data_IF_337891328819
#
_entry.id   IF_337891328819
#
_cell.length_a   1.000
_cell.length_b   1.000
_cell.length_c   1.000
_cell.angle_alpha   90.00
_cell.angle_beta   90.00
_cell.angle_gamma   90.00
#
_symmetry.space_group_name_H-M   'P 1'
#
loop_
_entity.id
_entity.type
_entity.pdbx_description
1 polymer ?
#
# COMPACT_ATOMS: atom_id res chain seq x y z
N UNK A 1 3.36 13.66 -11.70
CA UNK A 1 2.23 14.19 -10.49
C UNK A 1 3.07 15.21 -9.49
N UNK A 2 2.42 16.02 -8.97
CA UNK A 2 3.21 16.89 -7.91
C UNK A 2 2.84 16.17 -6.57
N UNK A 3 4.11 15.88 -6.09
CA UNK A 3 4.66 15.23 -5.06
C UNK A 3 3.50 16.36 -4.28
N UNK A 4 3.11 15.20 -3.16
CA UNK A 4 2.34 15.63 -1.82
C UNK A 4 3.51 15.95 -1.02
N UNK A 5 3.19 17.81 -0.17
CA UNK A 5 4.42 18.16 0.28
C UNK A 5 4.26 17.75 1.92
N UNK A 6 5.08 17.33 2.79
CA UNK A 6 5.29 17.32 3.77
C UNK A 6 6.05 18.71 4.97
N UNK A 7 5.20 18.55 5.69
CA UNK A 7 4.93 17.49 6.95
C UNK A 7 2.99 17.78 6.98
N UNK A 8 2.56 16.72 7.55
CA UNK A 8 1.10 16.69 7.33
C UNK A 8 0.67 16.58 8.55
N UNK A 9 -0.31 16.87 8.28
CA UNK A 9 -1.90 16.41 9.50
C UNK A 9 -2.57 15.20 9.01
N UNK A 10 -2.68 14.46 10.05
CA UNK A 10 -3.45 13.45 9.97
C UNK A 10 -5.01 13.27 10.57
N UNK A 11 -6.06 13.66 9.27
CA UNK A 11 -7.29 13.79 9.43
C UNK A 11 -7.96 12.20 9.80
N UNK A 12 -8.33 11.81 10.91
CA UNK A 12 -9.12 10.70 11.27
C UNK A 12 -10.40 11.29 11.00
N UNK A 13 -10.81 12.07 11.00
CA UNK A 13 -12.68 12.55 11.07
C UNK A 13 -12.99 12.10 12.01
N UNK A 14 -14.65 11.34 12.34
CA UNK A 14 -14.98 10.25 12.99
C UNK A 14 -14.88 8.77 13.23
N UNK A 15 -13.72 8.85 12.54
CA UNK A 15 -13.37 6.97 12.54
C UNK A 15 -14.12 6.31 13.75
N UNK A 16 -14.65 5.18 13.34
CA UNK A 16 -15.26 4.23 14.33
C UNK A 16 -14.38 3.53 14.96
N UNK A 17 -13.61 3.19 14.39
CA UNK A 17 -12.20 2.25 15.07
C UNK A 17 -11.08 2.71 14.85
N UNK A 18 -9.94 1.63 15.02
CA UNK A 18 -8.64 1.82 14.90
C UNK A 18 -8.52 1.32 13.10
N UNK A 19 -9.44 0.44 12.53
CA UNK A 19 -9.10 -0.36 11.61
C UNK A 19 -9.48 0.88 10.33
N UNK A 20 -10.62 2.04 10.43
CA UNK A 20 -11.04 2.58 9.80
C UNK A 20 -9.93 3.68 9.52
N UNK A 21 -9.13 3.80 10.44
CA UNK A 21 -7.84 5.04 10.08
C UNK A 21 -6.25 4.14 9.68
N UNK A 22 -6.64 2.61 9.54
CA UNK A 22 -5.53 2.37 8.66
C UNK A 22 -4.94 3.02 7.87
N UNK A 23 -5.03 4.03 6.83
CA UNK A 23 -4.32 4.55 5.59
C UNK A 23 -3.56 5.32 6.79
N UNK A 24 -3.84 6.38 7.49
CA UNK A 24 -3.20 7.46 8.63
C UNK A 24 -2.04 6.08 9.38
N UNK A 25 -2.57 5.20 10.11
CA UNK A 25 -1.70 4.34 10.63
C UNK A 25 -0.36 3.44 10.30
N UNK A 26 -0.79 3.44 8.44
CA UNK A 26 0.34 3.03 7.55
C UNK A 26 1.24 4.16 7.58
N UNK A 27 0.64 5.24 7.07
CA UNK A 27 1.62 6.30 6.64
C UNK A 27 2.40 6.56 8.07
N UNK A 28 1.78 7.17 9.16
CA UNK A 28 2.51 7.05 10.09
C UNK A 28 3.87 6.14 11.08
N UNK A 29 3.41 4.66 10.44
CA UNK A 29 4.35 3.93 10.67
C UNK A 29 5.68 3.70 9.88
N UNK A 30 5.61 4.25 8.60
CA UNK A 30 6.39 4.05 7.29
C UNK A 30 7.21 5.51 7.53
N UNK A 31 6.16 6.08 7.82
CA UNK A 31 6.87 7.83 7.69
C UNK A 31 6.88 8.70 9.19
N UNK A 32 6.64 8.41 10.35
CA UNK A 32 6.87 9.28 10.92
C UNK A 32 7.36 10.83 11.20
N UNK A 33 7.74 10.39 10.72
CA UNK A 33 9.38 11.96 10.55
C UNK A 33 8.24 13.25 9.10
N UNK A 34 6.97 12.71 8.33
CA UNK A 34 6.01 13.66 8.15
C UNK A 34 5.00 13.74 8.66
N UNK A 35 5.02 13.06 9.94
CA UNK A 35 3.65 13.72 10.22
C UNK A 35 3.59 13.82 11.64
N UNK A 36 2.77 15.59 11.81
CA UNK A 36 3.32 16.44 12.70
C UNK A 36 2.58 16.21 13.92
N UNK A 37 0.36 16.03 13.36
CA UNK A 37 -0.47 15.45 14.10
C UNK A 37 -1.18 15.01 13.46
N UNK A 38 -2.57 14.45 14.45
CA UNK A 38 -3.47 14.47 14.24
C UNK A 38 -4.87 15.49 14.54
N UNK A 39 -5.92 14.90 13.79
CA UNK A 39 -6.98 15.70 13.89
C UNK A 39 -8.11 15.00 13.91
N UNK A 40 -9.05 15.18 14.82
CA UNK A 40 -10.06 13.82 14.92
C UNK A 40 -11.23 15.37 15.26
N UNK A 41 -12.01 14.46 14.96
CA UNK A 41 -13.93 15.07 14.98
C UNK A 41 -14.32 14.45 16.38
N UNK A 42 -15.45 15.17 17.27
CA UNK A 42 -16.17 14.48 18.49
C UNK A 42 -16.76 12.97 17.83
N UNK A 43 -16.42 11.86 18.77
CA UNK A 43 -16.77 10.43 18.69
C UNK A 43 -15.70 9.44 17.83
N UNK A 44 -14.80 10.23 17.24
CA UNK A 44 -13.81 9.75 16.42
C UNK A 44 -12.83 8.69 17.79
N UNK A 45 -12.53 7.51 17.86
CA UNK A 45 -12.19 6.04 18.09
C UNK A 45 -10.72 5.81 17.94
N UNK A 46 -10.29 6.08 16.44
CA UNK A 46 -8.89 5.64 16.24
C UNK A 46 -8.12 6.93 17.05
N UNK A 47 -6.73 6.29 17.24
CA UNK A 47 -5.83 7.28 17.71
C UNK A 47 -4.40 6.78 16.86
N UNK A 48 -3.30 7.65 16.90
CA UNK A 48 -2.02 7.52 16.07
C UNK A 48 -1.14 7.30 17.03
N UNK A 49 -1.34 7.84 18.34
CA UNK A 49 -0.28 8.53 19.34
C UNK A 49 0.30 9.94 18.66
N UNK A 50 -0.16 10.87 17.81
CA UNK A 50 0.27 11.87 17.50
C UNK A 50 -0.44 13.24 17.90
N UNK A 51 0.52 14.01 18.20
CA UNK A 51 0.02 15.31 19.18
C UNK A 51 -1.77 15.65 18.40
N UNK A 52 -2.72 15.83 19.20
CA UNK A 52 -4.34 16.32 19.13
C UNK A 52 -3.90 17.81 18.38
N UNK A 53 -4.41 18.18 17.25
CA UNK A 53 -3.89 19.91 16.74
C UNK A 53 -5.46 19.94 16.09
N UNK A 54 -6.12 21.04 16.40
CA UNK A 54 -6.80 22.01 15.34
C UNK A 54 -5.83 22.22 14.03
N UNK A 55 -6.79 23.07 13.24
CA UNK A 55 -6.69 23.21 11.79
C UNK A 55 -6.04 24.46 11.86
N UNK A 56 -5.83 25.55 13.31
CA UNK A 56 -4.92 26.53 12.90
C UNK A 56 -4.06 26.04 13.47
N UNK A 57 -3.77 25.10 14.88
CA UNK A 57 -1.98 24.98 14.98
C UNK A 57 -1.60 24.68 14.23
N UNK A 58 -2.05 23.06 13.60
CA UNK A 58 -1.43 22.74 12.19
C UNK A 58 -0.67 23.31 11.27
N UNK A 59 -1.39 24.50 10.69
CA UNK A 59 -1.22 25.70 9.99
C UNK A 59 -0.18 26.33 10.48
N UNK A 60 0.11 26.75 12.14
CA UNK A 60 1.30 27.63 12.34
C UNK A 60 1.97 26.66 12.53
N UNK A 61 2.07 25.24 13.26
CA UNK A 61 2.82 23.99 13.24
C UNK A 61 4.02 24.03 11.35
N UNK A 62 3.17 24.42 10.78
CA UNK A 62 4.18 24.46 8.98
C UNK A 62 3.32 23.23 8.44
N UNK A 63 2.26 22.54 8.58
CA UNK A 63 1.61 21.55 8.45
C UNK A 63 1.47 21.74 6.81
N UNK A 64 2.12 21.03 5.78
CA UNK A 64 1.65 21.68 4.14
C UNK A 64 0.47 20.82 3.76
N UNK A 65 0.44 19.65 4.23
CA UNK A 65 -0.99 19.03 3.86
C UNK A 65 -1.90 18.32 4.99
N UNK A 66 -3.13 18.39 4.29
CA UNK A 66 -4.19 17.49 5.42
C UNK A 66 -4.04 16.34 4.23
N UNK A 67 -3.74 15.30 5.16
CA UNK A 67 -4.12 13.75 4.50
C UNK A 67 -5.56 13.04 5.25
N UNK A 68 -6.42 13.00 4.84
CA UNK A 68 -7.83 11.98 4.96
C UNK A 68 -7.17 10.50 4.93
N UNK A 69 -7.01 10.45 6.17
CA UNK A 69 -6.25 9.65 6.72
C UNK A 69 -7.17 8.07 7.08
N UNK A 70 -8.27 8.39 6.41
CA UNK A 70 -9.60 7.27 6.98
C UNK A 70 -10.32 7.00 5.77
N UNK A 71 -10.73 5.21 5.56
CA UNK A 71 -11.88 4.70 5.04
C UNK A 71 -12.53 4.06 5.75
N UNK A 72 -14.08 4.41 4.89
CA UNK A 72 -15.32 3.82 5.49
C UNK A 72 -15.98 3.05 4.50
N UNK A 73 -17.21 2.29 4.90
CA UNK A 73 -17.42 1.35 3.87
C UNK A 73 -18.48 2.83 3.01
N UNK A 74 -18.10 2.22 1.62
CA UNK A 74 -18.55 3.11 0.50
C UNK A 74 -17.48 4.62 0.09
N UNK A 75 -16.68 4.95 1.36
CA UNK A 75 -15.43 5.88 1.08
C UNK A 75 -16.14 7.10 0.22
N UNK A 76 -17.06 7.30 1.20
CA UNK A 76 -18.04 8.76 1.23
C UNK A 76 -17.20 9.54 2.25
N UNK A 77 -17.36 10.78 2.52
CA UNK A 77 -16.73 11.62 3.08
C UNK A 77 -18.09 12.87 3.98
N UNK A 78 -18.30 12.75 5.36
CA UNK A 78 -18.70 12.77 6.30
C UNK A 78 -18.98 14.52 6.29
N UNK A 79 -20.71 14.89 5.96
CA UNK A 79 -20.90 16.16 6.10
C UNK A 79 -19.84 16.73 7.33
N UNK A 80 -19.46 16.47 8.38
CA UNK A 80 -18.59 16.77 9.59
C UNK A 80 -17.57 17.28 9.07
N UNK A 81 -16.93 16.92 7.70
CA UNK A 81 -15.52 16.60 7.25
C UNK A 81 -14.99 18.34 6.75
N UNK A 82 -15.95 18.15 6.30
CA UNK A 82 -16.45 19.98 4.66
C UNK A 82 -15.62 21.31 5.67
N UNK A 83 -16.14 21.29 6.65
CA UNK A 83 -15.24 22.86 8.07
C UNK A 83 -13.69 22.61 7.88
N UNK A 84 -13.73 21.55 8.69
CA UNK A 84 -12.85 21.51 8.84
C UNK A 84 -11.62 21.60 7.56
N UNK A 85 -11.44 20.90 6.75
CA UNK A 85 -10.90 20.65 5.54
C UNK A 85 -11.31 21.78 4.70
N UNK A 86 -12.57 22.55 4.68
CA UNK A 86 -12.16 23.73 3.90
C UNK A 86 -11.16 24.74 4.99
N UNK A 87 -11.50 25.00 6.01
CA UNK A 87 -10.71 25.54 6.62
C UNK A 87 -8.80 25.65 6.67
N UNK A 88 -8.45 24.33 6.64
CA UNK A 88 -7.38 24.07 5.78
C UNK A 88 -6.67 24.74 4.76
N UNK A 89 -7.29 24.77 3.91
CA UNK A 89 -7.55 25.04 2.65
C UNK A 89 -7.10 26.65 2.76
N UNK A 90 -8.48 27.51 3.70
CA UNK A 90 -8.12 29.00 3.71
C UNK A 90 -6.86 29.38 4.53
N UNK A 91 -6.31 28.08 5.39
CA UNK A 91 -4.63 28.67 6.49
C UNK A 91 -3.92 28.12 5.07
N UNK A 92 -3.71 27.87 4.14
CA UNK A 92 -2.68 27.58 3.20
C UNK A 92 -2.31 26.34 3.06
N UNK A 93 -3.00 25.22 3.56
CA UNK A 93 -2.53 23.41 3.43
C UNK A 93 -3.34 22.98 2.13
N UNK A 94 -2.73 22.16 1.66
CA UNK A 94 -3.25 21.17 0.31
C UNK A 94 -4.14 20.34 1.16
N UNK A 95 -4.60 19.11 0.37
CA UNK A 95 -5.46 18.32 0.89
C UNK A 95 -5.05 17.24 0.01
N UNK A 96 -4.90 16.20 0.48
CA UNK A 96 -4.99 14.76 -0.22
C UNK A 96 -5.87 13.80 0.30
N UNK A 97 -6.97 12.50 -0.29
CA UNK A 97 -7.53 12.09 -0.06
C UNK A 97 -7.02 10.79 -0.63
N UNK A 98 -7.69 9.49 -0.52
CA UNK A 98 -7.57 8.11 -0.74
C UNK A 98 -9.12 7.75 -0.90
N UNK A 99 -9.90 8.69 -1.06
CA UNK A 99 -11.69 8.24 -0.55
C UNK A 99 -11.96 7.73 -2.18
N UNK A 100 -13.04 6.69 -2.36
CA UNK A 100 -13.46 6.39 -3.30
C UNK A 100 -14.54 7.99 -3.95
N UNK A 101 -14.66 8.54 -3.88
CA UNK A 101 -15.26 9.41 -3.85
C UNK A 101 -14.41 10.76 -3.93
N UNK A 102 -14.04 11.65 -4.83
CA UNK A 102 -13.36 12.21 -5.14
C UNK A 102 -13.72 13.76 -4.16
N UNK A 103 -12.92 14.01 -3.18
CA UNK A 103 -12.76 15.21 -2.43
C UNK A 103 -12.97 16.36 -3.25
N UNK A 104 -12.26 16.65 -4.38
CA UNK A 104 -12.33 17.61 -5.32
C UNK A 104 -13.63 17.66 -5.67
N UNK A 105 -14.27 17.33 -6.07
CA UNK A 105 -15.70 17.21 -6.52
C UNK A 105 -16.37 17.80 -5.60
N UNK A 106 -16.42 18.11 -4.13
CA UNK A 106 -16.94 18.42 -3.43
C UNK A 106 -17.22 20.27 -3.42
N UNK A 107 -18.86 20.69 -3.97
CA UNK A 107 -18.19 22.23 -4.28
C UNK A 107 -17.31 23.23 -3.29
N UNK A 108 -18.18 23.22 -1.88
CA UNK A 108 -17.66 23.99 -1.00
C UNK A 108 -15.88 23.43 -0.84
N UNK A 109 -15.37 22.56 -0.78
CA UNK A 109 -13.84 22.36 -1.15
C UNK A 109 -12.68 22.65 -2.57
N UNK A 110 -13.67 22.00 -3.46
CA UNK A 110 -12.70 23.16 -4.67
C UNK A 110 -13.08 24.46 -4.85
N UNK A 111 -14.49 25.46 -4.26
CA UNK A 111 -14.37 26.76 -4.24
C UNK A 111 -13.49 27.25 -3.39
N UNK A 112 -13.13 26.62 -2.19
CA UNK A 112 -12.02 26.73 -1.11
C UNK A 112 -10.70 26.84 -1.56
N UNK A 113 -10.22 25.74 -2.42
CA UNK A 113 -9.45 25.52 -2.74
C UNK A 113 -8.83 26.15 -4.08
N UNK A 114 -9.73 27.07 -5.45
CA UNK A 114 -9.59 27.79 -6.66
C UNK A 114 -9.00 28.89 -5.54
N UNK A 115 -10.31 29.33 -4.42
CA UNK A 115 -10.41 30.88 -4.05
C UNK A 115 -8.53 30.93 -3.18
N UNK A 116 -7.63 30.34 -2.68
CA UNK A 116 -6.88 30.09 -1.79
C UNK A 116 -5.74 29.63 -2.40
N UNK A 117 -5.40 29.28 -3.77
CA UNK A 117 -4.47 28.76 -4.79
C UNK A 117 -3.92 27.69 -4.47
N UNK A 118 -4.65 26.54 -3.63
CA UNK A 118 -4.63 25.10 -3.03
C UNK A 118 -4.83 24.16 -4.07
N UNK A 119 -4.40 23.21 -3.46
CA UNK A 119 -4.29 21.25 -4.27
C UNK A 119 -5.38 20.88 -3.51
N UNK A 120 -5.97 20.14 -4.07
CA UNK A 120 -6.92 19.01 -3.54
C UNK A 120 -6.50 17.65 -4.44
N UNK A 121 -5.95 16.84 -3.92
CA UNK A 121 -4.74 15.63 -4.53
C UNK A 121 -5.51 14.10 -3.96
N UNK A 122 -6.76 13.94 -5.01
CA UNK A 122 -7.51 12.62 -4.98
C UNK A 122 -6.33 11.35 -5.25
N UNK A 123 -5.92 10.97 -4.72
CA UNK A 123 -4.54 9.72 -4.53
C UNK A 123 -5.55 8.34 -5.49
N UNK A 124 -6.32 8.24 -4.85
CA UNK A 124 -6.78 7.01 -5.87
C UNK A 124 -7.81 7.27 -7.15
N UNK A 125 -7.73 8.37 -7.96
CA UNK A 125 -8.06 8.40 -9.07
C UNK A 125 -6.72 8.77 -9.58
N UNK A 126 -6.71 8.00 -10.78
CA UNK A 126 -4.98 8.48 -11.62
C UNK A 126 -5.42 9.79 -12.43
N UNK A 127 -4.68 10.27 -12.72
CA UNK A 127 -4.90 11.59 -13.25
C UNK A 127 -3.84 11.41 -14.73
N UNK A 128 -4.05 10.50 -15.20
CA UNK A 128 -3.17 10.05 -16.59
C UNK A 128 -3.73 9.13 -16.69
N UNK A 129 -3.60 8.77 -18.17
CA UNK A 129 -4.38 7.27 -18.57
C UNK A 129 -3.27 6.62 -19.16
N UNK A 130 -3.44 5.19 -19.18
CA UNK A 130 -2.34 4.04 -19.32
C UNK A 130 -2.44 3.26 -20.51
N UNK A 131 -1.32 3.12 -21.25
CA UNK A 131 -1.62 2.36 -22.39
C UNK A 131 -2.09 0.97 -22.08
N UNK A 132 -2.24 0.49 -23.01
CA UNK A 132 -2.53 -1.28 -22.33
C UNK A 132 -1.37 -1.97 -22.79
N UNK A 133 -0.85 -2.71 -21.81
CA UNK A 133 0.37 -3.44 -21.58
C UNK A 133 1.07 -3.97 -22.73
N UNK A 134 2.07 -3.91 -23.06
CA UNK A 134 2.98 -4.08 -24.55
C UNK A 134 3.62 -5.63 -23.64
N UNK A 135 3.63 -6.53 -22.55
CA UNK A 135 4.42 -7.70 -22.38
C UNK A 135 5.50 -7.77 -22.75
N UNK A 136 6.82 -6.40 -23.23
CA UNK A 136 8.45 -6.13 -23.68
C UNK A 136 8.74 -6.13 -21.97
N UNK A 137 9.54 -7.10 -22.16
CA UNK A 137 10.54 -7.86 -20.96
C UNK A 137 11.14 -6.27 -20.98
N UNK A 138 11.48 -5.51 -20.01
CA UNK A 138 11.85 -4.37 -19.26
C UNK A 138 13.45 -4.48 -18.70
N UNK A 139 14.65 -3.71 -18.59
CA UNK A 139 15.59 -4.84 -17.63
C UNK A 139 15.54 -3.61 -16.58
N UNK A 140 16.47 -4.60 -15.29
CA UNK A 140 16.19 -4.02 -14.37
C UNK A 140 15.54 -5.15 -13.96
N UNK A 141 15.61 -5.43 -12.46
CA UNK A 141 14.72 -6.18 -11.28
C UNK A 141 13.72 -5.63 -10.83
N UNK A 142 12.92 -7.28 -10.59
CA UNK A 142 11.09 -6.63 -9.76
C UNK A 142 10.84 -7.59 -8.78
N UNK A 143 10.43 -7.42 -8.04
CA UNK A 143 9.78 -8.10 -6.87
C UNK A 143 8.55 -7.80 -7.02
N UNK A 144 7.53 -8.67 -6.43
CA UNK A 144 6.05 -8.23 -6.10
C UNK A 144 5.33 -9.06 -5.62
N UNK A 145 5.28 -8.16 -4.33
CA UNK A 145 4.78 -8.84 -3.05
C UNK A 145 3.33 -9.30 -3.28
N UNK A 146 2.49 -11.02 -3.57
CA UNK A 146 1.75 -11.86 -3.41
C UNK A 146 1.57 -12.21 -2.02
N UNK A 147 0.15 -12.84 -2.23
CA UNK A 147 -0.35 -13.31 -1.16
C UNK A 147 -1.76 -14.31 -0.92
N UNK A 148 -1.95 -15.23 -0.03
CA UNK A 148 -3.19 -15.67 0.33
C UNK A 148 -4.51 -15.38 0.19
N UNK A 149 -4.64 -13.95 0.74
CA UNK A 149 -5.49 -12.78 0.78
C UNK A 149 -5.26 -11.43 0.96
N UNK A 150 -6.03 -10.49 0.13
CA UNK A 150 -6.52 -9.89 1.44
C UNK A 150 -5.55 -8.71 2.33
N UNK A 151 -4.98 -8.13 2.46
CA UNK A 151 -4.63 -7.43 3.96
C UNK A 151 -3.94 -8.60 4.69
N UNK A 152 -2.89 -8.98 4.00
CA UNK A 152 -2.09 -9.95 4.92
C UNK A 152 -0.70 -9.37 4.57
N UNK A 153 -0.53 -8.42 4.61
CA UNK A 153 0.91 -7.43 5.02
C UNK A 153 1.67 -6.99 3.61
N UNK A 154 1.58 -7.48 2.59
CA UNK A 154 1.98 -7.29 1.51
C UNK A 154 2.82 -5.56 1.30
N UNK A 155 1.83 -4.44 1.46
CA UNK A 155 2.58 -2.96 1.27
C UNK A 155 3.54 -3.11 2.40
N UNK A 156 3.54 -3.75 3.64
CA UNK A 156 4.28 -3.62 4.74
C UNK A 156 5.52 -4.31 4.72
N UNK A 157 5.62 -5.66 3.54
CA UNK A 157 6.62 -6.48 3.29
C UNK A 157 7.64 -5.64 2.22
N UNK A 158 6.62 -4.86 1.47
CA UNK A 158 7.46 -4.40 0.42
C UNK A 158 8.20 -3.33 1.04
N UNK A 159 7.53 -2.50 1.82
CA UNK A 159 8.54 -1.44 2.67
C UNK A 159 9.41 -2.04 3.21
N UNK A 160 9.22 -3.06 3.77
CA UNK A 160 10.80 -3.93 4.72
C UNK A 160 11.41 -3.87 3.81
N UNK A 161 11.50 -4.77 2.85
CA UNK A 161 11.98 -4.82 1.75
C UNK A 161 13.32 -4.00 1.74
N UNK A 162 12.49 -3.13 1.09
CA UNK A 162 12.83 -1.31 0.71
C UNK A 162 13.80 -1.29 1.15
N UNK A 163 13.31 -0.81 2.68
CA UNK A 163 13.89 -0.48 3.67
C UNK A 163 15.94 -1.40 4.11
N UNK A 164 15.76 -2.52 4.35
CA UNK A 164 16.56 -3.78 4.29
C UNK A 164 17.54 -3.22 3.05
N UNK A 165 17.37 -3.59 2.06
CA UNK A 165 17.99 -3.28 0.72
C UNK A 165 18.44 -1.94 1.05
N UNK A 166 17.75 -0.92 0.65
CA UNK A 166 18.83 0.37 1.09
C UNK A 166 19.51 0.50 1.90
N UNK A 167 19.20 -0.32 3.11
CA UNK A 167 20.56 0.00 4.54
C UNK A 167 21.98 -1.40 3.84
N UNK A 168 21.68 -1.69 2.77
CA UNK A 168 22.52 -2.92 2.62
C UNK A 168 23.19 -2.08 1.58
N UNK A 169 23.03 -1.03 0.49
CA UNK A 169 23.61 0.00 -0.11
C UNK A 169 23.35 -0.89 -1.41
N UNK A 170 22.13 -2.03 -1.86
CA UNK A 170 21.00 -2.08 -2.73
C UNK A 170 20.31 -0.77 -3.67
N UNK A 171 20.67 -0.77 -4.97
CA UNK A 171 19.54 0.15 -5.52
C UNK A 171 18.16 -0.04 -5.66
N UNK A 172 17.32 0.06 -4.62
CA UNK A 172 15.48 -0.29 -5.03
C UNK A 172 14.72 0.57 -4.33
N UNK A 173 13.61 0.83 -5.39
CA UNK A 173 12.65 2.03 -5.01
C UNK A 173 10.88 0.82 -4.53
N UNK A 174 10.95 1.37 -3.81
CA UNK A 174 8.58 1.01 -3.46
C UNK A 174 8.20 1.72 -4.73
N UNK A 175 7.35 0.91 -5.33
CA UNK A 175 6.44 1.38 -6.02
C UNK A 175 5.25 0.80 -5.43
N UNK A 176 4.33 2.05 -5.39
CA UNK A 176 2.69 2.35 -4.71
C UNK A 176 2.07 1.55 -5.76
N UNK A 177 0.88 0.37 -5.21
CA UNK A 177 0.22 0.52 -5.96
C UNK A 177 -1.38 0.66 -5.22
N UNK A 178 -1.70 1.04 -4.30
CA UNK A 178 -2.92 1.08 -3.28
C UNK A 178 -2.93 2.88 -2.89
N UNK A 179 -3.59 3.33 -2.47
CA UNK A 179 -3.84 4.70 -1.63
C UNK A 179 -2.84 5.15 -0.56
N UNK A 180 -2.42 3.80 -0.02
CA UNK A 180 -1.81 4.17 1.19
C UNK A 180 -0.19 4.49 0.91
N UNK A 181 0.17 3.46 -0.30
CA UNK A 181 1.47 3.54 -0.71
C UNK A 181 1.77 4.70 -1.13
N UNK A 182 0.87 5.65 -1.74
CA UNK A 182 1.05 6.21 -2.29
C UNK A 182 1.60 7.53 -1.94
N UNK A 183 0.65 7.39 -0.71
CA UNK A 183 0.68 8.72 0.39
C UNK A 183 2.18 8.55 1.29
N UNK A 184 2.90 7.13 1.46
CA UNK A 184 3.95 6.75 1.69
C UNK A 184 5.54 7.41 1.15
N UNK A 185 5.12 6.68 -0.42
CA UNK A 185 6.09 7.12 -0.90
C UNK A 185 5.96 8.12 -1.96
N UNK A 186 4.86 9.06 -2.09
CA UNK A 186 4.68 10.12 -2.62
C UNK A 186 4.16 10.26 -4.31
N UNK A 187 4.61 8.96 -4.84
CA UNK A 187 3.92 8.80 -5.84
C UNK A 187 3.32 7.33 -6.46
N UNK A 188 2.56 7.02 -7.03
CA UNK A 188 2.13 5.53 -7.58
C UNK A 188 0.85 5.59 -8.34
N UNK A 189 0.51 4.73 -8.21
CA UNK A 189 -0.85 3.93 -8.53
C UNK A 189 -1.85 3.44 -8.17
N UNK A 190 -3.04 4.20 -7.91
CA UNK A 190 -4.43 2.77 -7.57
C UNK A 190 -4.71 1.84 -8.59
N UNK A 191 -4.20 1.26 -8.47
CA UNK A 191 -4.62 -0.29 -9.47
C UNK A 191 -6.37 -0.61 -9.54
N UNK A 192 -6.65 -0.16 -8.26
CA UNK A 192 -8.10 -0.98 -7.90
C UNK A 192 -9.17 0.19 -8.53
N UNK A 193 -8.40 1.06 -8.79
CA UNK A 193 -9.15 2.21 -9.82
C UNK A 193 -9.04 2.58 -11.33
N UNK A 194 -8.17 1.99 -11.62
CA UNK A 194 -7.66 1.78 -13.16
C UNK A 194 -8.69 0.99 -13.69
N UNK A 195 -9.23 1.28 -14.76
CA UNK A 195 -9.86 0.30 -16.02
C UNK A 195 -9.06 -1.23 -16.12
N UNK A 196 -10.15 -2.31 -16.46
CA UNK A 196 -9.53 -2.92 -16.44
C UNK A 196 -8.43 -3.57 -17.50
N UNK A 197 -8.45 -3.04 -18.46
CA UNK A 197 -7.78 -2.95 -20.16
C UNK A 197 -6.43 -2.61 -19.69
N UNK A 198 -6.43 -1.47 -18.52
CA UNK A 198 -4.77 -1.05 -18.71
C UNK A 198 -4.36 -1.11 -17.21
N UNK A 199 -4.48 -2.12 -16.58
CA UNK A 199 -4.53 -2.44 -15.10
C UNK A 199 -2.53 -2.75 -15.27
N UNK A 200 -2.20 -3.66 -16.45
CA UNK A 200 -1.14 -4.35 -16.40
C UNK A 200 -0.08 -3.15 -17.09
N UNK A 201 -0.77 -2.06 -18.13
CA UNK A 201 0.51 -0.99 -18.31
C UNK A 201 0.65 0.03 -17.31
N UNK A 202 -0.57 0.15 -16.44
CA UNK A 202 -0.33 1.36 -15.29
C UNK A 202 1.03 0.81 -14.86
N UNK A 203 0.70 -1.04 -14.34
CA UNK A 203 2.33 -1.39 -13.92
C UNK A 203 3.16 -1.71 -14.77
N UNK A 204 3.50 -1.81 -15.97
CA UNK A 204 4.47 -1.32 -17.13
C UNK A 204 4.86 -0.34 -16.43
N UNK A 205 4.08 1.12 -16.66
CA UNK A 205 4.46 2.78 -16.66
C UNK A 205 5.06 2.69 -14.69
N UNK A 206 4.52 2.01 -14.12
CA UNK A 206 4.90 1.96 -12.39
C UNK A 206 6.83 1.58 -12.33
N UNK A 207 7.20 0.32 -12.96
CA UNK A 207 7.78 -0.54 -12.82
C UNK A 207 8.64 -0.21 -14.54
N UNK A 208 9.10 1.07 -14.83
CA UNK A 208 9.95 1.01 -16.47
C UNK A 208 11.15 0.23 -16.03
N UNK A 209 11.67 0.56 -17.22
CA UNK A 209 13.26 0.05 -17.68
C UNK A 209 14.04 0.86 -16.66
N UNK A 210 15.04 -0.06 -15.96
CA UNK A 210 16.28 0.40 -15.18
C UNK A 210 17.47 0.02 -15.18
N UNK A 211 18.36 0.24 -14.69
CA UNK A 211 19.86 -0.49 -14.42
C UNK A 211 19.74 -2.16 -14.06
N UNK A 212 20.28 -3.00 -14.69
CA UNK A 212 20.29 -4.30 -14.62
C UNK A 212 20.35 -4.63 -12.95
N UNK A 213 20.96 -3.69 -12.21
CA UNK A 213 21.16 -4.15 -10.98
C UNK A 213 19.99 -3.50 -9.77
N UNK A 214 19.08 -2.68 -10.44
CA UNK A 214 18.16 -2.11 -9.77
C UNK A 214 16.74 -2.96 -9.61
N UNK A 215 16.10 -2.96 -8.24
CA UNK A 215 14.93 -3.40 -7.79
C UNK A 215 13.47 -2.22 -7.86
N UNK A 216 12.62 -2.75 -8.77
CA UNK A 216 11.35 -2.44 -8.45
C UNK A 216 10.71 -3.20 -7.06
N UNK A 217 10.50 -2.85 -6.18
CA UNK A 217 9.53 -3.42 -5.21
C UNK A 217 8.03 -3.09 -4.90
N UNK A 218 7.61 -3.74 -5.86
CA UNK A 218 5.76 -4.11 -6.56
C UNK A 218 5.18 -4.29 -5.14
N UNK A 219 4.18 -3.11 -4.61
CA UNK A 219 3.20 -3.47 -4.09
C UNK A 219 2.09 -4.53 -4.18
N UNK A 220 2.02 -5.34 -3.26
CA UNK A 220 0.90 -6.20 -3.90
C UNK A 220 -0.60 -6.04 -3.71
N UNK A 221 -1.48 -5.87 -4.46
CA UNK A 221 -3.12 -5.96 -4.11
C UNK A 221 -3.45 -7.16 -4.45
N UNK A 222 -4.66 -7.68 -3.90
CA UNK A 222 -5.82 -8.74 -3.94
C UNK A 222 -5.20 -9.82 -3.36
N UNK A 223 -5.90 -10.94 -4.02
CA UNK A 223 -5.37 -12.33 -4.16
C UNK A 223 -5.71 -13.09 -5.55
N UNK A 224 -4.69 -13.95 -6.19
CA UNK A 224 -5.56 -14.82 -6.93
C UNK A 224 -6.70 -15.66 -6.85
N UNK A 225 -6.66 -16.08 -5.51
CA UNK A 225 -7.89 -16.90 -5.07
C UNK A 225 -9.16 -16.27 -4.20
N UNK A 226 -8.87 -14.64 -4.52
CA UNK A 226 -10.21 -13.50 -4.08
C UNK A 226 -11.35 -13.49 -4.93
N UNK A 227 -12.28 -13.83 -4.75
CA UNK A 227 -13.59 -13.78 -5.98
C UNK A 227 -13.62 -12.49 -6.08
N UNK A 228 -13.51 -11.16 -5.34
CA UNK A 228 -13.66 -10.05 -5.83
C UNK A 228 -12.39 -9.03 -6.37
N UNK A 229 -11.21 -9.68 -5.93
CA UNK A 229 -9.89 -9.01 -6.51
C UNK A 229 -8.87 -9.91 -7.21
N UNK A 230 -9.16 -10.98 -7.89
CA UNK A 230 -8.72 -12.07 -8.84
C UNK A 230 -7.49 -10.99 -9.87
N UNK A 231 -8.99 -10.32 -10.86
CA UNK A 231 -8.40 -9.60 -11.34
C UNK A 231 -7.22 -8.28 -11.44
N UNK A 232 -7.55 -7.72 -10.69
CA UNK A 232 -6.34 -6.64 -9.77
C UNK A 232 -5.01 -7.42 -9.89
N UNK A 233 -4.90 -8.67 -8.79
CA UNK A 233 -4.03 -9.43 -8.89
C UNK A 233 -2.85 -10.33 -9.69
N UNK A 234 -3.81 -10.32 -11.10
CA UNK A 234 -3.28 -10.87 -12.01
C UNK A 234 -3.26 -9.95 -13.39
N UNK A 235 -3.54 -8.68 -13.11
CA UNK A 235 -3.07 -7.72 -14.12
C UNK A 235 -1.77 -7.29 -13.61
N UNK A 236 -1.53 -6.77 -12.17
CA UNK A 236 -0.20 -6.87 -11.38
C UNK A 236 1.23 -7.49 -11.82
N UNK A 237 0.65 -9.23 -11.66
CA UNK A 237 1.50 -9.96 -12.00
C UNK A 237 2.17 -10.08 -13.65
N UNK A 238 1.65 -9.93 -14.64
CA UNK A 238 1.46 -9.70 -15.91
C UNK A 238 2.56 -8.18 -16.41
N UNK A 239 1.91 -6.99 -15.72
CA UNK A 239 2.19 -5.76 -15.58
C UNK A 239 3.79 -5.73 -15.26
N UNK A 240 4.06 -6.69 -13.91
CA UNK A 240 4.92 -6.53 -12.84
C UNK A 240 6.39 -7.29 -13.69
N UNK A 241 6.02 -8.38 -14.28
CA UNK A 241 7.00 -8.67 -14.81
C UNK A 241 7.70 -9.90 -14.24
N UNK A 242 7.55 -10.00 -13.22
CA UNK A 242 8.29 -10.01 -11.66
C UNK A 242 9.15 -11.35 -11.57
N UNK A 243 10.83 -10.51 -11.35
CA UNK A 243 11.78 -11.70 -10.97
C UNK A 243 11.31 -12.63 -10.06
N UNK A 244 10.98 -11.97 -8.77
CA UNK A 244 10.78 -12.70 -7.41
C UNK A 244 9.20 -12.30 -7.02
N UNK A 245 8.60 -13.41 -6.60
CA UNK A 245 7.49 -13.04 -5.73
C UNK A 245 7.66 -13.36 -4.40
N UNK A 246 7.43 -12.87 -3.42
CA UNK A 246 6.92 -12.94 -2.12
C UNK A 246 5.90 -13.09 -1.44
N UNK A 247 5.56 -14.08 -0.80
CA UNK A 247 4.16 -14.78 -0.52
C UNK A 247 3.69 -14.23 0.30
N UNK A 248 2.53 -13.40 0.92
CA UNK A 248 2.03 -12.53 2.05
C UNK A 248 1.29 -13.95 2.59
N UNK A 249 1.22 -14.04 3.97
CA UNK A 249 -0.18 -15.05 4.55
C UNK A 249 -0.59 -14.55 5.88
N UNK A 250 -1.83 -14.23 6.73
CA UNK A 250 -2.08 -14.17 7.83
C UNK A 250 -1.94 -15.42 8.70
N UNK A 251 -1.57 -15.72 9.86
CA UNK A 251 -1.15 -16.44 10.59
C UNK A 251 -2.74 -16.86 11.66
N UNK A 252 -3.15 -17.97 10.99
CA UNK A 252 -4.62 -18.37 11.71
C UNK A 252 -5.47 -17.63 11.00
N UNK A 253 -5.65 -17.30 10.30
CA UNK A 253 -6.80 -16.80 9.35
C UNK A 253 -7.38 -18.11 9.26
N UNK A 254 -9.10 -17.66 9.35
CA UNK A 254 -9.66 -18.83 9.39
C UNK A 254 -10.74 -18.70 8.06
N UNK A 255 -11.02 -17.64 7.58
CA UNK A 255 -11.62 -17.13 5.90
C UNK A 255 -11.21 -16.18 5.42
N UNK A 256 -11.18 -16.12 4.04
CA UNK A 256 -11.04 -14.71 3.20
C UNK A 256 -11.47 -13.51 3.76
N UNK A 257 -10.84 -12.22 4.02
CA UNK A 257 -11.37 -11.41 4.31
C UNK A 257 -12.47 -10.62 3.65
N UNK A 258 -13.96 -10.75 4.00
CA UNK A 258 -15.25 -10.10 3.42
C UNK A 258 -15.63 -11.45 2.71
N UNK A 259 -15.24 -12.74 2.83
CA UNK A 259 -15.91 -13.57 2.09
C UNK A 259 -16.23 -14.66 3.44
N UNK A 260 -16.65 -15.04 4.28
CA UNK A 260 -16.91 -15.66 5.42
C UNK A 260 -16.69 -17.41 5.24
N UNK A 261 -17.55 -17.72 4.24
CA UNK A 261 -17.51 -19.04 3.80
C UNK A 261 -16.16 -19.65 2.71
N UNK A 262 -15.53 -18.75 1.83
CA UNK A 262 -14.47 -18.77 1.63
C UNK A 262 -13.00 -19.25 2.01
N UNK A 263 -12.40 -20.36 2.24
CA UNK A 263 -10.52 -20.83 2.88
C UNK A 263 -10.27 -20.28 2.12
N UNK A 264 -8.63 -20.12 3.24
CA UNK A 264 -7.52 -19.73 2.47
C UNK A 264 -6.94 -20.49 1.57
N UNK A 265 -5.74 -20.85 0.69
CA UNK A 265 -5.39 -21.19 0.17
C UNK A 265 -3.93 -21.72 1.01
N UNK A 266 -3.52 -22.83 0.82
CA UNK A 266 -2.07 -22.95 1.14
C UNK A 266 -0.66 -22.57 0.63
N UNK A 267 0.18 -22.48 1.49
CA UNK A 267 1.13 -21.75 0.98
C UNK A 267 1.51 -22.45 -0.73
N UNK A 268 1.58 -23.64 -0.80
CA UNK A 268 1.96 -24.29 -1.62
C UNK A 268 0.82 -23.60 -3.18
N UNK A 269 0.13 -24.22 -2.63
CA UNK A 269 -1.14 -23.32 -3.86
C UNK A 269 -0.70 -21.93 -4.50
N UNK A 270 -0.77 -20.77 -3.43
CA UNK A 270 -0.61 -19.86 -3.79
C UNK A 270 0.45 -19.33 -4.76
N UNK A 271 1.80 -20.11 -4.12
CA UNK A 271 2.77 -20.33 -4.97
C UNK A 271 2.92 -20.71 -6.29
N UNK A 272 2.30 -21.81 -6.26
CA UNK A 272 1.99 -22.85 -7.85
C UNK A 272 1.37 -21.41 -8.47
N UNK A 273 0.11 -21.36 -8.21
CA UNK A 273 -0.95 -20.71 -8.67
C UNK A 273 -0.32 -19.15 -9.54
N UNK A 274 0.82 -18.63 -8.29
CA UNK A 274 1.21 -17.07 -8.87
C UNK A 274 2.49 -17.68 -9.60
N UNK A 275 3.25 -18.28 -9.36
CA UNK A 275 4.26 -18.49 -10.64
C UNK A 275 3.71 -18.94 -11.93
N UNK A 276 2.59 -19.64 -11.88
CA UNK A 276 1.85 -19.97 -13.12
C UNK A 276 1.31 -18.66 -13.91
N UNK A 277 0.62 -18.33 -13.33
CA UNK A 277 0.33 -16.84 -13.69
C UNK A 277 1.44 -15.98 -14.34
N UNK A 278 2.13 -15.56 -13.38
CA UNK A 278 3.36 -14.97 -13.87
C UNK A 278 4.56 -15.42 -15.15
N UNK A 279 4.54 -16.50 -15.21
CA UNK A 279 5.30 -16.84 -16.02
C UNK A 279 5.16 -16.58 -17.31
N UNK A 280 3.79 -16.43 -18.06
CA UNK A 280 3.52 -15.84 -18.98
C UNK A 280 4.37 -14.02 -19.39
N UNK A 281 4.63 -13.56 -18.42
CA UNK A 281 5.55 -12.72 -18.99
C UNK A 281 6.98 -12.48 -18.19
N UNK A 282 7.15 -13.90 -17.34
CA UNK A 282 8.88 -13.91 -17.19
C UNK A 282 8.64 -14.95 -16.71
N UNK A 283 8.83 -15.87 -17.65
CA UNK A 283 9.47 -17.58 -17.71
C UNK A 283 10.30 -17.69 -16.65
N UNK A 284 11.52 -16.95 -16.14
CA UNK A 284 12.46 -16.96 -14.96
C UNK A 284 11.71 -16.62 -13.62
N UNK A 285 10.64 -15.96 -13.50
CA UNK A 285 10.01 -16.18 -11.91
C UNK A 285 10.15 -17.04 -11.25
N UNK A 286 10.45 -16.80 -9.87
CA UNK A 286 10.65 -17.94 -8.47
C UNK A 286 10.38 -16.92 -7.14
N UNK A 287 9.56 -17.86 -6.75
CA UNK A 287 9.48 -17.35 -5.33
C UNK A 287 10.61 -17.24 -4.54
N UNK A 288 10.44 -15.80 -4.14
CA UNK A 288 11.59 -15.76 -2.78
C UNK A 288 11.38 -16.02 -1.20
N UNK A 289 10.10 -16.13 -0.93
CA UNK A 289 10.23 -16.38 0.72
C UNK A 289 8.84 -16.04 0.92
N UNK A 290 8.24 -16.33 2.18
CA UNK A 290 7.08 -16.34 2.99
C UNK A 290 7.30 -15.04 3.79
N UNK A 291 6.27 -14.06 4.28
CA UNK A 291 5.99 -13.44 4.88
C UNK A 291 4.65 -13.72 5.44
N UNK A 292 5.03 -13.58 7.16
CA UNK A 292 3.28 -13.74 7.76
C UNK A 292 3.22 -12.59 8.93
N UNK A 293 1.90 -11.98 8.51
CA UNK A 293 1.15 -11.41 9.66
C UNK A 293 1.04 -12.34 11.03
N UNK A 294 1.90 -12.32 12.02
CA UNK A 294 1.92 -12.43 13.34
C UNK A 294 1.77 -12.21 14.65
N UNK A 295 0.94 -10.94 14.51
CA UNK A 295 0.81 -9.71 15.33
C UNK A 295 -0.48 -11.03 16.17
N UNK A 296 -1.39 -11.39 16.14
CA UNK A 296 -1.96 -12.33 17.73
C UNK A 296 -1.68 -13.42 17.87
N UNK A 297 -0.20 -13.76 18.06
CA UNK A 297 1.00 -14.83 18.47
C UNK A 297 1.47 -13.83 19.21
N UNK A 298 1.53 -15.03 19.94
CA UNK A 298 3.28 -15.29 20.83
C UNK A 298 4.19 -15.55 20.11
N UNK A 299 5.31 -14.95 20.67
CA UNK A 299 6.44 -15.45 19.97
C UNK A 299 7.32 -17.08 19.53
N UNK A 300 6.83 -17.25 20.48
CA UNK A 300 7.19 -18.73 19.90
C UNK A 300 6.18 -19.48 19.16
N UNK A 301 5.12 -19.35 19.21
CA UNK A 301 3.88 -19.49 18.01
C UNK A 301 4.34 -18.95 16.88
N UNK A 302 4.79 -17.61 16.74
CA UNK A 302 4.90 -16.97 15.47
C UNK A 302 5.92 -17.75 14.72
N UNK A 303 7.05 -18.26 15.80
CA UNK A 303 8.90 -18.62 15.74
C UNK A 303 8.13 -20.02 14.86
N UNK A 304 7.33 -20.65 15.42
CA UNK A 304 6.69 -22.20 14.84
C UNK A 304 6.22 -21.85 13.79
N UNK A 305 5.11 -20.68 13.29
CA UNK A 305 4.38 -20.97 12.42
C UNK A 305 5.16 -20.74 11.28
N UNK A 306 6.68 -19.97 11.49
CA UNK A 306 7.22 -19.67 10.76
C UNK A 306 8.37 -20.63 10.16
N UNK A 307 8.90 -21.27 11.11
CA UNK A 307 9.40 -23.30 10.60
C UNK A 307 8.22 -23.69 10.37
N UNK A 308 7.19 -23.97 9.82
CA UNK A 308 6.47 -24.70 9.28
C UNK A 308 6.37 -24.44 8.07
N UNK A 309 6.22 -22.92 7.77
CA UNK A 309 6.26 -22.92 6.50
C UNK A 309 7.46 -22.72 5.78
N UNK A 310 8.59 -22.94 6.54
CA UNK A 310 10.12 -23.14 6.17
C UNK A 310 9.58 -24.66 5.58
N UNK A 311 9.39 -25.21 6.68
CA UNK A 311 9.55 -26.77 6.17
C UNK A 311 8.69 -26.91 5.31
N UNK A 312 7.33 -26.38 4.92
CA UNK A 312 6.64 -26.71 4.13
C UNK A 312 7.27 -26.42 2.74
N UNK A 313 7.86 -25.24 2.40
CA UNK A 313 7.53 -24.71 1.07
C UNK A 313 9.39 -24.90 0.48
N UNK A 314 9.91 -25.18 1.47
CA UNK A 314 11.65 -24.94 1.37
C UNK A 314 12.52 -23.43 1.02
N UNK A 315 11.06 -22.74 1.61
CA UNK A 315 11.79 -20.93 1.15
C UNK A 315 11.69 -20.15 2.80
N UNK A 316 13.07 -19.20 2.81
CA UNK A 316 12.61 -18.55 3.64
C UNK A 316 11.78 -17.84 4.30
N UNK A 317 11.19 -18.22 5.32
CA UNK A 317 10.09 -17.48 6.08
C UNK A 317 10.60 -16.34 7.13
N UNK A 318 9.72 -15.39 7.27
CA UNK A 318 9.59 -14.34 8.76
C UNK A 318 9.07 -13.86 8.65
N UNK A 319 8.42 -13.00 9.78
CA UNK A 319 7.49 -11.59 9.97
C UNK A 319 8.12 -10.38 9.78
N UNK A 320 7.68 -9.70 9.25
CA UNK A 320 9.03 -8.63 8.37
C UNK A 320 8.33 -7.52 9.05
N UNK A 321 7.56 -7.24 10.52
CA UNK A 321 7.74 -6.67 11.33
C UNK A 321 8.10 -6.89 12.67
N UNK A 322 7.81 -7.72 13.21
CA UNK A 322 8.51 -8.34 13.96
C UNK A 322 10.11 -9.17 14.23
N UNK A 323 10.30 -9.50 12.96
CA UNK A 323 11.89 -10.46 13.11
C UNK A 323 12.91 -9.56 11.97
N UNK A 324 11.90 -8.73 10.98
CA UNK A 324 12.51 -8.39 10.09
C UNK A 324 12.68 -9.37 8.59
N UNK A 325 13.53 -8.37 7.48
CA UNK A 325 13.24 -9.05 6.34
C UNK A 325 15.02 -9.67 5.69
N UNK A 326 15.94 -9.76 6.40
CA UNK A 326 17.11 -9.87 6.19
C UNK A 326 17.27 -11.51 5.30
N UNK A 327 16.39 -12.62 5.80
CA UNK A 327 16.74 -13.60 5.08
C UNK A 327 16.26 -13.51 3.95
N UNK A 328 15.31 -12.87 3.51
CA UNK A 328 14.19 -12.58 2.09
C UNK A 328 15.62 -12.23 1.36
N UNK A 329 16.04 -10.84 1.80
CA UNK A 329 17.43 -10.11 0.94
C UNK A 329 18.23 -10.96 0.86
N UNK A 330 18.82 -12.03 1.60
CA UNK A 330 19.75 -12.52 1.39
C UNK A 330 19.24 -13.46 0.27
N UNK A 331 18.65 -13.89 -0.19
CA UNK A 331 17.69 -14.90 -0.83
C UNK A 331 18.27 -14.19 -2.52
N UNK A 332 17.47 -12.71 -2.50
CA UNK A 332 17.55 -11.69 -3.39
C UNK A 332 18.96 -11.60 -3.97
N UNK A 333 19.68 -11.22 -2.71
CA UNK A 333 20.87 -10.66 -3.42
C UNK A 333 21.75 -11.85 -3.97
N UNK A 334 21.01 -12.86 -4.35
CA UNK A 334 22.34 -14.18 -4.27
C UNK A 334 21.85 -14.12 -6.52
N UNK A 335 20.67 -13.25 -6.54
CA UNK A 335 19.78 -13.45 -8.18
C UNK A 335 20.61 -12.36 -8.98
#
# INVERSE_FOLDING_TARGET
>A
MSAIEAPYLMFLGDAPDQLAAKTAFGVKFWRPEKCLGQFRLPGCKADLGLPDMTIEEAAKAGVKTIIVGVANRGGVMGQSWIDPLKKGLELGMDISSGLHKKVADVPALKEAAAANGRKITDVRHPTRDFDVASGVKRPGKRLLTVGTDCSVGKMFTSLALEAEMKKRGMKADFRATGQTGIFIAGDGVSVDAVIADFISGAVEWLAPAHDPDHWDLIEGQGSLYHASYAGVSLGLLHGAQADVIVIGTEANRPHMRGLPTYKLPSLKETIELNLRCGSLTNPAIKAGGITANTSMLSEAEAQDFLKRAEDETGLPATDPVRFGVGKIVDFVARL
#
